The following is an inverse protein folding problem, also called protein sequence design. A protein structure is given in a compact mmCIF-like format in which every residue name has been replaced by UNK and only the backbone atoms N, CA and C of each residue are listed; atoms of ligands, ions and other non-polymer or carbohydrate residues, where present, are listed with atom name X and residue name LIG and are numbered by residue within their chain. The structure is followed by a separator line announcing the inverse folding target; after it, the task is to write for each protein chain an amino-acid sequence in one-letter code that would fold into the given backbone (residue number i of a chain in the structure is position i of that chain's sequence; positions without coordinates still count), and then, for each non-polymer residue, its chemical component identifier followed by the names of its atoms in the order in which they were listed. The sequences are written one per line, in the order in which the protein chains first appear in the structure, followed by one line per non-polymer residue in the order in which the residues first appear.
data_IF_490005987354
#
_entry.id   IF_490005987354
#
_cell.length_a   1.000
_cell.length_b   1.000
_cell.length_c   1.000
_cell.angle_alpha   90.00
_cell.angle_beta   90.00
_cell.angle_gamma   90.00
#
_symmetry.space_group_name_H-M   'P 1'
#
loop_
_entity.id
_entity.type
_entity.pdbx_description
1 polymer ?
#
# COMPACT_ATOMS: atom_id res chain seq x y z
N UNK A 1 -7.05 21.10 -9.92
CA UNK A 1 -7.84 21.59 -11.21
C UNK A 1 -6.45 21.16 -11.53
N UNK A 2 -7.01 20.36 -13.16
CA UNK A 2 -5.27 19.60 -13.79
C UNK A 2 -4.75 20.85 -14.81
N UNK A 3 -3.63 20.98 -15.03
CA UNK A 3 -2.96 21.84 -15.53
C UNK A 3 -3.17 22.02 -16.95
N UNK A 4 -3.42 22.50 -17.85
CA UNK A 4 -3.43 22.97 -19.81
C UNK A 4 -2.54 23.76 -19.76
N UNK A 5 -1.91 23.51 -20.54
CA UNK A 5 -0.55 23.98 -21.63
C UNK A 5 -1.13 25.41 -22.51
N UNK A 6 -0.68 26.42 -22.45
CA UNK A 6 -1.12 27.20 -23.73
C UNK A 6 -1.76 26.67 -25.12
N UNK A 7 -0.28 26.18 -25.44
CA UNK A 7 -0.28 25.06 -26.91
C UNK A 7 -1.32 24.13 -27.02
N UNK A 8 -2.05 23.35 -25.70
CA UNK A 8 -3.06 22.69 -25.63
C UNK A 8 -4.39 23.05 -25.50
N UNK A 9 -4.26 24.17 -24.84
CA UNK A 9 -5.44 25.70 -25.32
C UNK A 9 -5.88 25.76 -26.61
N UNK A 10 -5.40 26.06 -27.22
CA UNK A 10 -4.76 26.85 -28.67
C UNK A 10 -5.27 25.72 -29.82
N UNK A 11 -4.28 24.54 -29.51
CA UNK A 11 -4.65 23.51 -30.00
C UNK A 11 -3.37 24.17 -31.11
N UNK A 12 -2.70 24.67 -31.07
CA UNK A 12 -1.38 25.56 -31.84
C UNK A 12 -0.39 25.62 -31.20
N UNK A 13 1.18 24.97 -31.55
CA UNK A 13 2.44 25.04 -30.94
C UNK A 13 2.84 26.61 -30.77
N UNK A 14 2.73 26.74 -29.53
CA UNK A 14 2.87 28.20 -29.34
C UNK A 14 4.30 28.25 -28.58
N UNK A 15 5.29 28.91 -29.32
CA UNK A 15 6.47 29.11 -28.57
C UNK A 15 6.75 30.42 -27.80
N UNK A 16 7.86 29.64 -26.67
CA UNK A 16 7.52 31.15 -25.71
C UNK A 16 8.94 31.73 -26.56
N UNK A 17 9.13 33.14 -26.37
CA UNK A 17 8.14 34.04 -24.98
C UNK A 17 6.94 34.41 -26.15
N UNK A 18 5.86 34.65 -25.90
CA UNK A 18 4.64 34.25 -26.33
C UNK A 18 4.35 35.79 -26.79
N UNK A 19 4.17 36.06 -28.34
CA UNK A 19 3.77 36.99 -28.86
C UNK A 19 2.41 37.89 -28.29
N UNK A 20 2.26 38.36 -28.04
CA UNK A 20 1.09 39.40 -27.54
C UNK A 20 -0.33 39.29 -28.58
N UNK A 21 0.00 39.73 -29.97
CA UNK A 21 -0.13 39.63 -31.11
C UNK A 21 -0.86 38.38 -31.70
N UNK A 22 -0.08 37.15 -31.37
CA UNK A 22 -0.57 35.56 -31.30
C UNK A 22 -1.68 35.36 -30.64
N UNK A 23 -1.27 35.45 -28.74
CA UNK A 23 -2.19 35.54 -28.08
C UNK A 23 -3.78 36.20 -27.96
N UNK A 24 -3.53 37.22 -28.75
CA UNK A 24 -4.73 38.30 -28.81
C UNK A 24 -5.63 37.45 -30.36
N UNK A 25 -4.71 36.82 -31.39
CA UNK A 25 -5.46 35.93 -32.36
C UNK A 25 -6.04 34.61 -31.72
N UNK A 26 -5.54 34.21 -31.01
CA UNK A 26 -5.81 33.07 -30.70
C UNK A 26 -6.87 33.16 -29.55
N UNK A 27 -7.47 34.06 -28.75
CA UNK A 27 -8.30 34.53 -27.80
C UNK A 27 -9.44 34.36 -28.84
N UNK A 28 -9.58 35.33 -29.51
CA UNK A 28 -10.18 35.53 -30.60
C UNK A 28 -10.75 34.21 -31.13
N UNK A 29 -9.88 33.72 -31.89
CA UNK A 29 -10.39 32.08 -32.36
C UNK A 29 -10.92 31.21 -31.61
N UNK A 30 -10.89 30.93 -29.98
CA UNK A 30 -11.55 30.25 -29.72
C UNK A 30 -12.58 30.90 -28.61
N UNK A 31 -13.16 32.33 -28.34
CA UNK A 31 -14.42 33.15 -28.63
C UNK A 31 -14.91 32.68 -29.94
N UNK A 32 -14.89 33.14 -30.89
CA UNK A 32 -15.51 32.79 -32.07
C UNK A 32 -16.37 31.01 -32.37
N UNK A 33 -14.83 30.19 -31.97
CA UNK A 33 -15.29 28.80 -31.92
C UNK A 33 -16.52 28.57 -30.66
N UNK A 34 -16.59 29.33 -29.20
CA UNK A 34 -17.31 28.82 -28.25
C UNK A 34 -18.34 29.83 -29.25
N UNK A 35 -18.94 30.77 -29.74
CA UNK A 35 -19.99 31.42 -30.14
C UNK A 35 -20.75 30.73 -31.04
N UNK A 36 -19.97 30.06 -32.08
CA UNK A 36 -20.33 28.60 -32.94
C UNK A 36 -20.81 27.25 -32.53
N UNK A 37 -20.23 27.20 -31.03
CA UNK A 37 -21.11 26.03 -30.36
C UNK A 37 -22.63 26.29 -30.37
N UNK A 38 -23.06 24.84 -29.98
CA UNK A 38 -24.70 25.16 -29.40
C UNK A 38 -24.54 24.76 -28.61
N UNK A 39 -23.28 24.80 -27.63
CA UNK A 39 -23.38 24.32 -26.27
C UNK A 39 -22.91 25.66 -25.77
N UNK A 40 -23.12 26.24 -24.31
CA UNK A 40 -22.80 27.25 -23.46
C UNK A 40 -20.85 26.94 -23.18
N UNK A 41 -20.17 26.61 -23.78
CA UNK A 41 -18.72 26.18 -23.59
C UNK A 41 -17.97 25.25 -24.74
N UNK A 42 -16.83 25.21 -24.62
CA UNK A 42 -15.77 24.27 -25.13
C UNK A 42 -15.21 23.59 -24.28
N UNK A 43 -15.52 22.21 -24.91
CA UNK A 43 -14.63 20.78 -24.01
C UNK A 43 -13.20 20.44 -24.86
N UNK A 44 -12.61 21.02 -24.14
CA UNK A 44 -10.95 20.95 -24.40
C UNK A 44 -10.11 19.63 -23.48
N UNK A 45 -9.93 18.78 -23.80
CA UNK A 45 -9.21 17.56 -22.95
C UNK A 45 -9.82 16.69 -22.06
N UNK A 46 -11.41 17.51 -22.28
CA UNK A 46 -12.04 16.46 -21.59
C UNK A 46 -12.72 17.53 -20.63
N UNK A 47 -12.70 18.57 -20.34
CA UNK A 47 -12.94 20.16 -19.41
C UNK A 47 -13.68 21.17 -20.50
N UNK A 48 -14.54 21.24 -19.43
CA UNK A 48 -15.59 22.51 -20.12
C UNK A 48 -14.94 23.71 -19.36
N UNK A 49 -14.59 24.72 -20.68
CA UNK A 49 -14.46 25.80 -20.99
C UNK A 49 -15.42 27.35 -21.32
N UNK A 50 -15.97 27.78 -19.78
CA UNK A 50 -17.07 29.06 -20.64
C UNK A 50 -16.31 30.18 -20.74
N UNK A 51 -17.12 31.33 -21.56
CA UNK A 51 -16.41 32.19 -22.00
C UNK A 51 -14.83 32.71 -21.03
N UNK A 52 -16.15 32.86 -19.74
CA UNK A 52 -15.22 33.48 -18.45
C UNK A 52 -13.33 33.11 -18.50
N UNK A 53 -13.83 31.56 -18.36
CA UNK A 53 -12.67 30.86 -18.26
C UNK A 53 -11.29 31.48 -19.01
N UNK A 54 -11.62 31.18 -20.94
CA UNK A 54 -11.26 31.70 -21.45
C UNK A 54 -10.57 32.70 -21.81
N UNK A 55 -11.17 34.03 -21.42
CA UNK A 55 -11.30 35.16 -21.05
C UNK A 55 -10.66 35.66 -19.92
N UNK A 56 -10.42 34.63 -18.89
CA UNK A 56 -9.40 35.22 -17.53
C UNK A 56 -7.71 34.46 -18.09
N UNK A 57 -8.17 33.37 -18.51
CA UNK A 57 -6.64 32.42 -18.81
C UNK A 57 -5.99 33.43 -19.66
N UNK A 58 -6.66 33.99 -20.85
CA UNK A 58 -5.63 34.69 -21.54
C UNK A 58 -5.28 36.43 -20.69
N UNK A 59 -6.03 36.75 -19.49
CA UNK A 59 -5.59 37.63 -19.62
C UNK A 59 -4.41 37.40 -18.28
N UNK A 60 -4.29 36.59 -17.63
CA UNK A 60 -3.34 35.83 -16.86
C UNK A 60 -2.20 35.88 -17.98
N UNK A 61 -1.88 35.04 -19.20
CA UNK A 61 -1.08 35.07 -19.79
C UNK A 61 -0.64 36.29 -20.66
N UNK A 62 -1.22 37.18 -20.42
CA UNK A 62 -0.90 38.39 -20.28
C UNK A 62 0.36 38.90 -19.47
N UNK A 63 0.40 38.82 -18.19
CA UNK A 63 1.35 38.76 -17.17
C UNK A 63 2.40 38.17 -17.94
N UNK A 64 3.82 39.05 -18.26
CA UNK A 64 4.92 38.36 -18.40
C UNK A 64 5.69 37.50 -17.55
N UNK A 65 5.34 37.82 -16.63
CA UNK A 65 6.29 36.22 -15.25
C UNK A 65 5.25 35.11 -14.96
N UNK A 66 4.07 35.03 -15.46
CA UNK A 66 2.74 33.87 -16.09
C UNK A 66 3.11 33.28 -17.43
N UNK A 67 3.24 33.81 -18.00
CA UNK A 67 3.92 33.38 -19.38
C UNK A 67 4.96 32.81 -19.23
N UNK A 68 6.03 33.54 -18.69
CA UNK A 68 7.31 32.68 -18.29
C UNK A 68 7.78 31.28 -17.65
N UNK A 69 6.59 30.95 -16.88
CA UNK A 69 6.22 30.29 -16.44
C UNK A 69 5.12 28.90 -16.92
N UNK A 70 4.49 29.34 -17.58
CA UNK A 70 3.76 28.36 -18.59
C UNK A 70 5.11 28.09 -19.51
N UNK A 71 5.59 29.09 -20.22
CA UNK A 71 7.01 28.44 -21.02
C UNK A 71 8.22 27.69 -20.43
N UNK A 72 8.38 27.65 -19.24
CA UNK A 72 9.69 26.88 -18.23
C UNK A 72 8.54 25.41 -18.49
N UNK A 73 6.95 25.15 -18.09
CA UNK A 73 6.38 23.91 -17.76
C UNK A 73 6.47 23.45 -19.12
N UNK A 74 6.20 23.56 -19.99
CA UNK A 74 6.12 23.40 -21.90
C UNK A 74 7.51 22.94 -22.34
N UNK A 75 8.65 24.01 -21.61
CA UNK A 75 10.46 23.67 -22.04
C UNK A 75 10.31 22.32 -21.09
N UNK A 76 9.73 21.60 -20.26
CA UNK A 76 9.86 20.67 -19.12
C UNK A 76 8.81 19.82 -19.65
N UNK A 77 9.03 18.24 -20.81
CA UNK A 77 8.32 17.33 -21.29
C UNK A 77 7.59 16.69 -19.56
N UNK A 78 8.70 16.40 -19.25
CA UNK A 78 8.33 14.77 -18.19
C UNK A 78 7.60 15.97 -16.82
N UNK A 79 7.41 17.47 -16.71
CA UNK A 79 6.76 18.11 -15.97
C UNK A 79 5.21 18.55 -16.39
N UNK A 80 5.53 18.69 -17.65
CA UNK A 80 4.10 18.89 -18.62
C UNK A 80 3.37 17.77 -17.99
N UNK A 81 3.73 16.65 -19.10
CA UNK A 81 3.33 15.29 -18.53
C UNK A 81 2.74 14.59 -17.54
N UNK A 82 3.35 14.74 -16.21
CA UNK A 82 2.85 14.76 -15.15
C UNK A 82 1.82 16.02 -14.39
N UNK A 83 1.60 17.31 -14.76
CA UNK A 83 0.89 18.13 -14.47
C UNK A 83 -0.30 17.41 -15.13
N UNK A 84 -0.53 17.02 -16.45
CA UNK A 84 -1.33 16.80 -17.37
C UNK A 84 -2.27 15.32 -16.73
N UNK A 85 -1.16 14.68 -16.31
CA UNK A 85 -1.71 13.65 -15.65
C UNK A 85 -1.24 12.55 -16.02
N UNK A 86 -0.56 12.32 -17.15
CA UNK A 86 0.12 10.63 -17.55
C UNK A 86 1.23 10.31 -17.06
N UNK A 87 1.60 10.84 -15.43
CA UNK A 87 2.39 9.54 -14.93
C UNK A 87 3.62 10.63 -14.93
N UNK A 88 4.48 9.47 -13.90
CA UNK A 88 6.23 10.02 -13.36
C UNK A 88 6.79 8.68 -14.41
N UNK A 89 7.42 8.98 -14.95
CA UNK A 89 8.66 8.00 -15.31
C UNK A 89 10.31 8.30 -15.48
N UNK A 90 10.29 9.59 -15.10
CA UNK A 90 11.70 10.04 -14.94
C UNK A 90 11.17 11.73 -14.11
N UNK A 91 13.07 12.05 -13.85
CA UNK A 91 12.66 13.26 -13.21
C UNK A 91 12.76 14.18 -13.74
N UNK A 92 12.50 15.30 -13.44
CA UNK A 92 12.06 16.91 -14.16
C UNK A 92 13.27 17.19 -14.20
N UNK A 93 13.77 18.11 -15.56
CA UNK A 93 14.67 18.74 -15.76
C UNK A 93 15.42 19.70 -14.88
N UNK A 94 16.78 20.17 -14.71
CA UNK A 94 16.76 21.34 -13.46
C UNK A 94 16.45 22.55 -14.61
N UNK A 95 15.68 23.14 -13.77
CA UNK A 95 15.21 24.49 -13.92
C UNK A 95 15.62 25.41 -13.26
N UNK A 96 16.65 26.43 -13.21
CA UNK A 96 16.30 27.32 -11.88
C UNK A 96 15.52 28.08 -11.66
N UNK A 97 14.02 27.99 -12.06
CA UNK A 97 12.77 29.00 -11.75
C UNK A 97 12.23 27.53 -11.01
N UNK A 98 12.25 26.58 -10.45
CA UNK A 98 12.02 25.44 -9.34
C UNK A 98 12.34 26.06 -8.32
N UNK A 99 13.65 26.66 -8.29
CA UNK A 99 13.94 27.32 -6.57
C UNK A 99 13.56 28.99 -6.67
N UNK A 100 12.81 29.47 -7.78
CA UNK A 100 11.58 30.94 -7.61
C UNK A 100 10.36 30.53 -6.60
N UNK A 101 10.02 31.11 -5.37
CA UNK A 101 8.88 30.87 -4.36
C UNK A 101 7.61 31.32 -5.17
N UNK A 102 7.45 32.43 -6.34
CA UNK A 102 6.55 32.88 -6.96
C UNK A 102 6.06 32.16 -7.88
N UNK A 103 7.10 30.77 -8.73
CA UNK A 103 7.02 30.18 -9.55
C UNK A 103 6.17 28.76 -8.72
N UNK A 104 6.96 28.18 -7.84
CA UNK A 104 6.49 27.58 -7.14
C UNK A 104 5.21 27.38 -6.03
N UNK A 105 4.87 28.98 -5.92
CA UNK A 105 3.18 28.93 -5.31
C UNK A 105 2.33 29.15 -6.60
N UNK A 106 2.46 29.45 -7.81
CA UNK A 106 1.90 29.08 -8.95
C UNK A 106 1.85 27.93 -8.90
N UNK A 107 2.82 26.93 -9.31
CA UNK A 107 2.21 25.78 -9.42
C UNK A 107 1.54 25.18 -8.85
N UNK A 108 1.93 25.21 -7.66
CA UNK A 108 1.13 24.20 -6.21
C UNK A 108 0.26 23.51 -6.40
N UNK A 109 -0.95 24.41 -7.16
CA UNK A 109 -2.13 24.05 -7.08
C UNK A 109 -1.99 22.72 -8.24
N UNK A 110 -1.46 22.98 -8.81
CA UNK A 110 -1.25 22.29 -10.22
C UNK A 110 -1.06 20.42 -9.84
N UNK A 111 0.14 21.12 -9.48
CA UNK A 111 1.67 19.74 -9.00
C UNK A 111 0.78 19.20 -7.71
N UNK A 112 -0.21 19.66 -6.67
CA UNK A 112 -0.90 19.05 -5.56
C UNK A 112 -2.12 18.13 -6.06
N UNK A 113 -2.67 18.46 -7.18
CA UNK A 113 -3.68 17.75 -8.06
C UNK A 113 -2.86 16.92 -8.20
N UNK A 114 -1.86 16.76 -9.01
CA UNK A 114 -1.21 15.46 -10.05
C UNK A 114 -0.57 14.56 -9.01
N UNK A 115 0.20 15.21 -7.86
CA UNK A 115 0.85 14.18 -7.20
C UNK A 115 0.26 13.03 -6.15
N UNK A 116 -0.89 13.71 -5.94
CA UNK A 116 -2.21 13.13 -5.22
C UNK A 116 -2.50 11.85 -6.19
N UNK A 117 -2.53 12.34 -7.02
CA UNK A 117 -4.13 11.55 -8.46
C UNK A 117 -2.51 10.70 -8.77
N UNK A 118 -1.30 10.97 -9.03
CA UNK A 118 -0.56 9.53 -9.42
C UNK A 118 -0.15 8.72 -7.96
N UNK A 119 -0.07 9.57 -6.90
CA UNK A 119 0.59 8.90 -5.64
C UNK A 119 -0.80 7.70 -5.52
N UNK A 120 -2.05 8.01 -5.79
CA UNK A 120 -3.52 7.38 -5.51
C UNK A 120 -3.16 6.09 -6.63
N UNK A 121 -2.80 6.27 -7.42
CA UNK A 121 -2.56 5.54 -8.95
C UNK A 121 -1.68 4.19 -8.63
N UNK A 122 -0.89 4.98 -8.13
CA UNK A 122 0.62 4.07 -7.46
C UNK A 122 0.71 3.00 -6.60
N UNK A 123 -0.78 3.63 -5.66
CA UNK A 123 -1.26 2.39 -4.86
C UNK A 123 -2.07 1.63 -5.29
N UNK A 124 -2.84 1.73 -6.23
CA UNK A 124 -3.68 0.81 -6.82
C UNK A 124 -3.43 -0.28 -7.67
N UNK A 125 -2.58 0.24 -8.58
CA UNK A 125 -1.64 -0.35 -9.45
C UNK A 125 -0.37 -1.07 -8.90
N UNK A 126 0.32 -1.00 -7.35
CA UNK A 126 1.37 -1.49 -6.86
C UNK A 126 2.85 -0.70 -7.66
N UNK A 127 2.44 0.59 -8.25
CA UNK A 127 3.68 1.09 -8.71
C UNK A 127 4.63 1.59 -8.02
N UNK A 128 5.39 0.14 -7.90
CA UNK A 128 6.97 1.21 -6.62
C UNK A 128 7.39 1.89 -6.81
N UNK A 129 8.06 1.74 -8.60
CA UNK A 129 9.25 2.71 -8.88
C UNK A 129 8.35 3.53 -9.29
N UNK A 130 7.02 4.01 -9.45
CA UNK A 130 6.42 5.56 -9.89
C UNK A 130 6.41 6.19 -8.25
N UNK A 131 5.95 5.42 -7.40
CA UNK A 131 5.99 5.61 -6.16
C UNK A 131 7.33 6.41 -5.61
N UNK A 132 8.69 5.68 -6.13
CA UNK A 132 9.82 6.23 -5.80
C UNK A 132 10.39 7.26 -6.37
N UNK A 133 9.85 7.25 -7.92
CA UNK A 133 10.24 8.10 -8.64
C UNK A 133 9.23 9.36 -8.49
N UNK A 134 8.23 9.33 -7.54
CA UNK A 134 7.47 10.64 -7.01
C UNK A 134 8.33 11.51 -5.44
N UNK A 135 8.69 10.28 -4.63
CA UNK A 135 8.94 10.94 -3.51
C UNK A 135 10.31 11.25 -3.67
N UNK A 136 11.50 10.58 -4.73
CA UNK A 136 12.59 10.37 -4.82
C UNK A 136 12.93 12.47 -5.58
N UNK A 137 11.70 12.96 -6.20
CA UNK A 137 12.08 14.24 -7.12
C UNK A 137 11.61 15.13 -6.12
N UNK A 138 12.34 16.53 -6.11
CA UNK A 138 11.55 17.37 -5.44
C UNK A 138 10.36 17.94 -5.70
N UNK A 139 9.71 18.45 -4.50
CA UNK A 139 8.03 18.45 -4.59
C UNK A 139 7.91 20.08 -5.32
N UNK A 140 7.65 20.26 -6.44
CA UNK A 140 7.26 21.79 -7.10
C UNK A 140 6.09 22.50 -6.58
N UNK A 141 6.12 22.47 -5.20
CA UNK A 141 4.60 22.15 -4.51
C UNK A 141 4.96 23.24 -3.08
N UNK A 142 4.22 24.32 -2.18
CA UNK A 142 4.03 25.33 -1.09
C UNK A 142 4.34 24.14 0.11
N UNK A 143 5.08 24.60 0.96
CA UNK A 143 4.69 23.37 2.00
C UNK A 143 4.00 23.02 2.59
N UNK A 144 2.90 24.17 2.83
CA UNK A 144 1.54 23.94 3.07
C UNK A 144 0.48 23.08 2.59
N UNK A 145 0.81 22.99 0.86
CA UNK A 145 0.02 21.93 -0.16
C UNK A 145 0.64 20.39 -0.14
N UNK A 146 2.20 20.49 0.44
CA UNK A 146 2.85 19.28 0.51
C UNK A 146 2.37 18.58 1.73
N UNK A 147 2.54 19.51 2.74
CA UNK A 147 1.49 18.62 4.29
C UNK A 147 0.28 18.14 4.18
N UNK A 148 -0.76 19.08 3.33
CA UNK A 148 -1.79 18.72 2.95
C UNK A 148 -1.71 17.32 1.26
N UNK A 149 -0.42 17.17 1.00
CA UNK A 149 -0.56 15.94 0.58
C UNK A 149 -0.27 14.80 0.91
N UNK A 150 0.60 14.68 2.41
CA UNK A 150 1.29 13.75 2.68
C UNK A 150 0.04 13.58 3.64
N UNK A 151 -1.02 14.52 4.45
CA UNK A 151 -1.69 13.73 5.40
C UNK A 151 -3.09 13.27 4.53
N UNK A 152 -2.59 13.32 3.33
CA UNK A 152 -4.24 12.76 2.40
C UNK A 152 -3.41 11.29 1.88
N UNK A 153 -2.45 11.29 1.60
CA UNK A 153 -1.93 10.11 2.02
C UNK A 153 -1.75 8.99 2.74
N UNK A 154 -1.48 9.72 4.08
CA UNK A 154 -1.66 8.63 5.33
C UNK A 154 -3.00 8.03 5.34
N UNK A 155 -4.05 9.38 5.50
CA UNK A 155 -5.29 9.07 5.84
C UNK A 155 -5.64 7.85 4.85
N UNK A 156 -5.52 7.60 3.56
CA UNK A 156 -5.68 6.36 2.72
C UNK A 156 -5.01 5.31 3.65
N UNK A 157 -3.66 5.21 4.31
CA UNK A 157 -3.24 4.26 4.89
C UNK A 157 -3.70 3.82 5.71
N UNK A 158 -4.64 4.47 6.85
CA UNK A 158 -5.51 4.63 8.08
C UNK A 158 -6.76 3.83 7.64
N UNK A 159 -7.44 3.71 6.43
CA UNK A 159 -8.48 3.24 6.24
C UNK A 159 -7.89 2.06 6.01
N UNK A 160 -6.84 1.69 4.91
CA UNK A 160 -6.59 -0.06 5.35
C UNK A 160 -6.29 -0.31 6.56
N UNK A 161 -4.80 0.16 7.49
CA UNK A 161 -4.97 -0.11 9.04
C UNK A 161 -6.64 -0.60 9.71
N UNK A 162 -7.71 0.48 9.48
CA UNK A 162 -8.71 0.14 10.22
C UNK A 162 -9.58 -1.00 9.57
N UNK A 163 -9.31 -1.47 8.28
CA UNK A 163 -9.76 -2.86 7.50
C UNK A 163 -8.74 -3.69 7.90
N UNK A 164 -7.70 -4.33 8.39
CA UNK A 164 -6.93 -4.90 9.03
C UNK A 164 -7.60 -5.10 10.77
N UNK A 165 -8.03 -3.60 11.21
CA UNK A 165 -8.75 -4.15 12.81
C UNK A 165 -9.66 -4.97 12.30
N UNK A 166 -10.52 -4.45 11.99
CA UNK A 166 -12.13 -5.03 11.67
C UNK A 166 -12.05 -6.46 11.02
N UNK A 167 -10.84 -7.21 10.29
CA UNK A 167 -11.02 -8.03 10.08
C UNK A 167 -10.83 -9.35 11.12
N UNK A 168 -10.10 -8.63 12.19
CA UNK A 168 -9.41 -9.77 13.59
C UNK A 168 -10.46 -9.93 13.95
N UNK A 169 -11.13 -9.02 14.06
CA UNK A 169 -12.70 -9.33 15.11
C UNK A 169 -12.20 -9.10 16.26
N UNK A 170 -11.16 -8.09 16.49
CA UNK A 170 -11.16 -7.17 18.38
C UNK A 170 -12.70 -6.57 18.37
N UNK A 171 -13.97 -7.30 18.76
CA UNK A 171 -15.01 -6.68 19.07
C UNK A 171 -15.57 -6.09 20.14
N UNK A 172 -14.18 -5.44 20.39
CA UNK A 172 -14.15 -4.44 21.83
C UNK A 172 -14.55 -3.08 21.26
N UNK A 173 -13.57 -2.53 19.83
CA UNK A 173 -13.31 -1.32 19.84
C UNK A 173 -13.69 -0.84 18.25
N UNK A 174 -13.71 -2.19 17.35
CA UNK A 174 -14.50 -1.76 15.77
C UNK A 174 -15.55 -1.56 16.09
N UNK A 175 -16.60 -0.49 15.67
CA UNK A 175 -17.84 -0.18 14.97
C UNK A 175 -18.53 -1.19 13.69
N UNK A 176 -18.01 -1.99 13.04
CA UNK A 176 -18.40 -3.02 12.03
C UNK A 176 -18.23 -4.35 11.97
N UNK A 177 -19.23 -5.37 11.10
CA UNK A 177 -18.88 -6.55 10.72
C UNK A 177 -17.33 -6.84 10.51
N UNK A 178 -17.58 -8.11 10.89
CA UNK A 178 -16.15 -8.34 10.31
C UNK A 178 -15.80 -8.84 9.01
N UNK A 179 -14.95 -7.97 8.21
CA UNK A 179 -14.75 -8.55 7.11
C UNK A 179 -14.24 -9.69 6.26
N UNK A 180 -14.39 -10.03 4.98
CA UNK A 180 -14.10 -11.32 4.64
C UNK A 180 -12.63 -11.30 4.19
N UNK A 181 -11.98 -12.43 3.53
CA UNK A 181 -10.64 -11.95 3.66
C UNK A 181 -10.18 -11.57 2.54
N UNK A 182 -10.55 -11.79 1.40
CA UNK A 182 -9.95 -11.26 0.20
C UNK A 182 -10.25 -9.69 0.14
N UNK A 183 -11.00 -8.85 0.57
CA UNK A 183 -11.13 -7.55 0.97
C UNK A 183 -9.96 -7.01 1.45
N UNK A 184 -9.37 -7.94 2.49
CA UNK A 184 -7.59 -7.64 3.07
C UNK A 184 -6.62 -7.54 2.15
N UNK A 185 -6.49 -8.97 1.74
CA UNK A 185 -5.66 -9.51 1.20
C UNK A 185 -4.44 -8.53 0.17
N UNK A 186 -5.06 -7.53 -0.66
CA UNK A 186 -4.46 -6.88 -1.52
C UNK A 186 -3.59 -5.84 -0.82
N UNK A 187 -3.69 -5.66 0.10
CA UNK A 187 -2.71 -4.33 1.15
C UNK A 187 -2.11 -5.37 1.57
N UNK A 188 -1.82 -6.83 1.67
CA UNK A 188 -1.08 -7.41 2.40
C UNK A 188 0.19 -7.85 1.53
N UNK A 189 0.34 -7.61 0.36
CA UNK A 189 1.16 -8.45 -0.46
C UNK A 189 2.22 -7.22 -0.44
N UNK A 190 3.13 -8.27 -1.02
CA UNK A 190 4.72 -7.63 -0.49
C UNK A 190 4.97 -6.49 -1.69
N UNK A 191 3.92 -6.35 -3.27
CA UNK A 191 3.98 -5.55 -4.07
C UNK A 191 3.40 -4.09 -3.38
N UNK A 192 2.35 -4.14 -2.62
CA UNK A 192 1.91 -3.05 -2.12
C UNK A 192 2.45 -2.43 -0.90
N UNK A 193 3.48 -3.49 -0.35
CA UNK A 193 4.05 -3.01 1.00
C UNK A 193 5.34 -2.09 0.60
N UNK A 194 5.93 -2.59 -0.79
CA UNK A 194 7.03 -1.87 -1.51
C UNK A 194 6.38 -0.64 -1.45
N UNK A 195 5.50 -0.27 -2.03
CA UNK A 195 4.97 0.88 -2.24
C UNK A 195 4.69 1.72 -1.27
N UNK A 196 4.34 1.40 -0.04
CA UNK A 196 4.29 1.93 1.61
C UNK A 196 6.12 2.27 1.73
N UNK A 197 7.08 1.20 1.88
CA UNK A 197 8.42 1.63 1.77
C UNK A 197 8.93 2.79 1.21
N UNK A 198 8.32 2.80 -0.20
CA UNK A 198 9.06 4.38 -0.81
C UNK A 198 8.72 5.63 -0.13
N UNK A 199 7.53 5.95 0.79
CA UNK A 199 7.15 7.06 1.51
C UNK A 199 8.58 7.54 2.25
N UNK A 200 8.71 8.72 2.78
CA UNK A 200 9.81 9.01 3.31
C UNK A 200 9.04 8.83 4.53
N UNK A 201 10.25 8.27 5.54
CA UNK A 201 10.16 8.61 7.11
C UNK A 201 10.09 9.61 7.34
N UNK A 202 10.50 10.34 7.65
CA UNK A 202 10.52 11.90 8.27
C UNK A 202 8.79 12.32 8.50
N UNK A 203 8.15 12.16 7.61
CA UNK A 203 6.34 12.31 7.24
C UNK A 203 5.57 10.69 7.84
N UNK A 204 6.62 9.87 7.04
CA UNK A 204 5.33 8.48 7.22
C UNK A 204 5.82 7.64 8.79
N UNK A 205 6.46 7.90 9.42
CA UNK A 205 7.18 6.87 10.53
C UNK A 205 6.03 6.19 11.61
N UNK A 206 5.80 7.01 11.58
CA UNK A 206 4.15 6.82 12.69
C UNK A 206 3.29 5.53 11.77
N UNK A 207 2.73 5.96 10.75
CA UNK A 207 1.36 5.46 9.96
C UNK A 207 2.18 3.92 9.36
N UNK A 208 3.52 4.10 9.09
CA UNK A 208 4.46 2.94 8.92
C UNK A 208 4.26 1.99 9.60
N UNK A 209 4.70 2.13 11.20
CA UNK A 209 4.68 1.33 12.23
C UNK A 209 3.29 0.73 12.42
N UNK A 210 2.53 2.05 12.32
CA UNK A 210 1.12 1.21 12.79
C UNK A 210 0.55 0.35 11.91
N UNK A 211 0.94 0.92 10.95
CA UNK A 211 0.66 -0.78 9.33
C UNK A 211 1.24 -1.89 9.66
N UNK A 212 2.48 -1.23 10.40
CA UNK A 212 3.49 -2.91 10.20
C UNK A 212 3.10 -3.69 11.41
N UNK A 213 2.54 -2.92 12.56
CA UNK A 213 1.80 -3.84 13.59
C UNK A 213 0.45 -4.30 13.06
N UNK A 214 -0.37 -3.39 12.36
CA UNK A 214 -1.33 -3.84 12.30
C UNK A 214 -1.86 -5.22 11.53
N UNK A 215 -0.96 -5.19 10.71
CA UNK A 215 -0.66 -6.17 9.13
C UNK A 215 -0.25 -7.56 9.83
N UNK A 216 -0.05 -7.93 11.15
CA UNK A 216 0.13 -8.92 11.88
C UNK A 216 -0.95 -9.62 12.29
N UNK A 217 -2.28 -9.17 12.44
CA UNK A 217 -3.62 -9.89 12.90
C UNK A 217 -3.84 -10.54 11.81
N UNK A 218 -3.92 -9.88 10.58
CA UNK A 218 -3.94 -10.79 9.71
C UNK A 218 -3.31 -12.03 9.50
N UNK A 219 -2.18 -11.62 9.21
CA UNK A 219 -1.11 -12.80 9.12
C UNK A 219 -1.15 -13.96 9.74
N UNK A 220 -1.67 -13.63 11.16
CA UNK A 220 -1.54 -14.41 12.38
C UNK A 220 -2.85 -15.32 12.11
N UNK A 221 -3.94 -14.64 11.88
CA UNK A 221 -5.17 -15.40 11.44
C UNK A 221 -5.04 -16.44 10.53
N UNK A 222 -4.40 -15.74 9.49
CA UNK A 222 -4.25 -16.83 8.03
C UNK A 222 -3.78 -17.80 8.70
N UNK A 223 -2.45 -17.81 8.91
CA UNK A 223 -1.70 -18.79 9.94
C UNK A 223 -2.20 -19.99 10.36
N UNK A 224 -3.51 -19.40 11.21
CA UNK A 224 -3.83 -20.80 12.10
C UNK A 224 -5.01 -20.77 11.58
N UNK A 225 -5.47 -20.43 10.46
CA UNK A 225 -6.89 -20.73 9.70
C UNK A 225 -6.42 -21.94 8.40
N UNK A 226 -5.49 -21.37 7.41
CA UNK A 226 -5.10 -22.10 6.57
C UNK A 226 -3.95 -22.64 6.51
N UNK A 227 -3.02 -23.65 6.69
CA UNK A 227 -2.38 -24.95 6.99
C UNK A 227 -1.48 -24.68 6.02
N UNK A 228 -2.08 -24.72 4.90
CA UNK A 228 -1.28 -24.59 3.53
C UNK A 228 -0.65 -23.29 3.17
N UNK A 229 -1.16 -22.25 4.04
CA UNK A 229 -0.92 -20.68 3.38
C UNK A 229 -0.27 -20.17 4.18
N UNK A 230 0.96 -21.26 5.27
CA UNK A 230 1.51 -20.35 6.57
C UNK A 230 2.70 -20.00 6.15
N UNK A 231 3.55 -20.54 5.09
CA UNK A 231 4.39 -19.58 4.66
C UNK A 231 4.00 -17.95 3.81
N UNK A 232 2.98 -17.94 3.34
CA UNK A 232 2.34 -16.95 3.46
C UNK A 232 2.20 -15.67 4.53
N UNK A 233 1.54 -15.63 4.97
CA UNK A 233 1.38 -15.29 6.72
C UNK A 233 3.17 -14.97 7.23
N UNK A 234 3.74 -16.01 7.02
CA UNK A 234 4.96 -15.71 7.30
C UNK A 234 5.52 -14.44 6.47
N UNK A 235 5.98 -14.74 5.57
CA UNK A 235 6.36 -13.95 4.17
C UNK A 235 5.74 -12.42 4.54
N UNK A 236 4.42 -12.08 4.97
CA UNK A 236 3.55 -11.11 5.59
C UNK A 236 4.34 -10.43 6.83
N UNK A 237 4.43 -11.18 7.85
CA UNK A 237 5.08 -10.43 9.09
C UNK A 237 6.54 -10.36 8.83
N UNK A 238 6.84 -10.93 7.95
CA UNK A 238 8.41 -10.89 7.32
C UNK A 238 8.44 -9.22 6.46
N UNK A 239 7.44 -8.85 5.78
CA UNK A 239 7.16 -7.68 5.34
C UNK A 239 6.49 -6.12 6.03
N UNK A 240 5.99 -6.65 6.89
CA UNK A 240 5.70 -5.73 8.05
C UNK A 240 7.12 -5.43 9.39
N UNK A 241 8.13 -6.53 9.24
CA UNK A 241 9.34 -6.12 9.77
C UNK A 241 9.98 -5.44 8.89
N UNK A 242 10.10 -5.43 7.39
CA UNK A 242 10.75 -4.61 6.85
C UNK A 242 10.34 -3.03 6.71
N UNK A 243 8.70 -3.15 6.81
CA UNK A 243 8.16 -1.58 6.92
C UNK A 243 8.34 -1.13 8.03
N UNK A 244 8.42 -1.71 9.38
CA UNK A 244 8.56 -0.63 10.23
C UNK A 244 9.70 -0.24 10.64
N UNK A 245 9.42 1.02 11.11
CA UNK A 245 10.58 2.36 11.41
C UNK A 245 11.34 2.31 12.57
N UNK A 246 10.25 2.09 13.63
CA UNK A 246 11.09 2.23 15.29
C UNK A 246 11.34 0.70 15.70
N UNK A 247 12.58 1.28 16.35
CA UNK A 247 12.86 -0.30 16.91
C UNK A 247 12.00 -0.78 17.85
N UNK A 248 11.36 -0.13 18.56
CA UNK A 248 10.25 -0.82 19.07
C UNK A 248 9.24 -1.90 18.37
N UNK A 249 8.57 -1.29 17.42
CA UNK A 249 7.78 -1.91 16.48
C UNK A 249 8.54 -3.69 15.43
N UNK A 250 9.66 -2.78 15.03
CA UNK A 250 10.49 -3.98 14.71
C UNK A 250 10.41 -5.28 15.64
N UNK A 251 11.05 -4.70 16.85
CA UNK A 251 11.40 -5.77 18.01
C UNK A 251 10.21 -7.00 18.03
N UNK A 252 8.84 -6.07 18.25
CA UNK A 252 7.98 -6.79 18.41
C UNK A 252 7.03 -7.73 16.93
N UNK A 253 7.33 -7.39 15.82
CA UNK A 253 7.00 -8.13 14.52
C UNK A 253 7.69 -9.42 14.74
N UNK A 254 9.24 -8.55 15.05
CA UNK A 254 10.50 -10.38 14.44
C UNK A 254 10.76 -11.44 15.91
N UNK A 255 9.75 -10.81 17.12
CA UNK A 255 9.47 -11.71 18.15
C UNK A 255 8.17 -12.43 17.60
N UNK A 256 7.11 -12.06 16.98
CA UNK A 256 6.29 -12.53 16.19
C UNK A 256 6.31 -13.78 15.12
N UNK A 257 6.95 -13.03 14.31
CA UNK A 257 8.20 -13.82 12.91
C UNK A 257 8.63 -15.32 14.06
N UNK A 258 9.64 -15.21 14.50
CA UNK A 258 10.52 -16.11 15.40
C UNK A 258 9.09 -16.99 16.17
N UNK A 259 8.15 -16.88 16.23
CA UNK A 259 6.72 -17.53 16.93
C UNK A 259 6.26 -18.02 16.09
N UNK A 260 5.86 -17.57 14.88
CA UNK A 260 5.12 -18.65 13.63
C UNK A 260 6.07 -19.70 13.43
N UNK A 261 7.66 -19.17 12.71
CA UNK A 261 8.24 -20.12 12.35
C UNK A 261 9.00 -21.25 13.36
N UNK A 262 8.84 -20.95 14.72
CA UNK A 262 8.64 -22.33 15.56
C UNK A 262 7.87 -23.08 15.78
N UNK A 263 6.92 -22.97 15.17
CA UNK A 263 5.16 -23.42 15.27
C UNK A 263 5.41 -24.16 14.20
N UNK A 264 5.51 -24.33 12.72
CA UNK A 264 5.67 -24.29 11.79
C UNK A 264 7.06 -25.68 11.89
N UNK A 265 8.15 -24.96 12.39
CA UNK A 265 9.40 -26.21 12.60
C UNK A 265 8.49 -27.45 13.33
N UNK A 266 7.89 -27.11 14.75
CA UNK A 266 7.34 -28.37 15.33
C UNK A 266 6.48 -28.60 14.60
N UNK A 267 5.85 -28.60 13.24
CA UNK A 267 4.50 -29.43 13.22
C UNK A 267 5.55 -30.00 12.20
N UNK A 268 6.31 -29.68 11.28
CA UNK A 268 7.13 -30.77 10.06
C UNK A 268 7.82 -31.57 10.81
N UNK A 269 8.56 -31.67 12.17
CA UNK A 269 9.42 -32.47 13.63
C UNK A 269 8.07 -33.49 13.62
N UNK A 270 6.87 -33.52 13.66
CA UNK A 270 5.74 -34.12 14.43
C UNK A 270 5.25 -34.93 13.15
N UNK A 271 5.37 -34.59 11.93
CA UNK A 271 4.88 -35.21 10.45
C UNK A 271 6.17 -35.93 10.20
N UNK A 272 7.12 -35.95 9.95
CA UNK A 272 8.63 -36.45 9.42
C UNK A 272 8.55 -37.25 10.81
N UNK A 273 8.14 -37.58 11.99
CA UNK A 273 8.36 -38.52 12.61
C UNK A 273 6.79 -39.46 12.84
N UNK A 274 5.83 -38.84 12.34
CA UNK A 274 4.57 -39.75 12.48
C UNK A 274 4.85 -40.36 10.75
N UNK A 275 5.24 -40.02 10.00
CA UNK A 275 5.51 -40.84 8.80
C UNK A 275 7.10 -41.87 8.80
N UNK A 276 7.78 -41.42 9.88
CA UNK A 276 9.03 -42.66 10.09
C UNK A 276 8.28 -43.66 11.03
N UNK A 277 7.38 -43.65 11.70
CA UNK A 277 6.67 -44.38 12.70
C UNK A 277 5.68 -45.19 11.87
N UNK A 278 5.22 -45.00 11.25
CA UNK A 278 4.29 -45.04 9.71
C UNK A 278 5.09 -46.76 8.72
N UNK A 279 6.35 -45.82 8.09
CA UNK A 279 7.45 -46.84 8.32
C UNK A 279 8.03 -48.04 8.88
N UNK A 280 7.83 -47.68 10.23
CA UNK A 280 8.87 -48.91 10.86
C UNK A 280 7.29 -49.95 11.03
N UNK A 281 5.82 -49.19 11.18
CA UNK A 281 4.87 -50.49 11.47
C UNK A 281 5.05 -51.10 10.18
N UNK A 282 5.58 -50.62 8.82
CA UNK A 282 4.82 -51.18 7.51
C UNK A 282 6.04 -52.17 7.46
N UNK A 283 7.51 -51.87 8.05
CA UNK A 283 8.89 -52.79 7.66
C UNK A 283 8.55 -54.04 8.73
N UNK A 284 7.61 -53.90 9.81
CA UNK A 284 7.03 -54.56 10.91
C UNK A 284 6.18 -55.58 10.48
N UNK A 285 5.33 -55.08 9.66
CA UNK A 285 4.29 -55.92 9.03
C UNK A 285 4.55 -56.98 8.22
N UNK A 286 5.22 -56.69 7.15
CA UNK A 286 6.38 -57.23 5.80
C UNK A 286 7.03 -58.33 6.50
N UNK A 287 7.95 -57.99 7.22
CA UNK A 287 8.86 -58.96 8.28
C UNK A 287 7.65 -60.10 9.24
N UNK A 288 6.47 -59.61 9.45
CA UNK A 288 5.89 -60.91 9.80
C UNK A 288 5.13 -61.58 8.78
N UNK A 289 4.82 -61.09 7.63
CA UNK A 289 4.08 -62.18 6.35
C UNK A 289 5.27 -62.77 5.48
N UNK A 290 6.31 -62.63 5.72
CA UNK A 290 7.46 -63.44 5.06
C UNK A 290 8.34 -64.63 5.87
N UNK A 291 7.62 -64.40 7.26
CA UNK A 291 8.34 -65.20 8.50
C UNK A 291 7.82 -66.70 7.57
N UNK A 292 8.61 -67.71 6.98
CA UNK A 292 8.48 -68.51 6.16
C UNK A 292 8.49 -69.55 7.65
N UNK A 293 7.53 -70.35 7.61
CA UNK A 293 6.99 -71.84 8.51
C UNK A 293 8.24 -72.76 8.95
N UNK A 294 9.08 -72.49 9.97
CA UNK A 294 9.97 -73.21 10.55
C UNK A 294 9.26 -73.27 12.04
N UNK A 295 7.91 -73.99 12.36
CA UNK A 295 7.35 -74.06 13.63
C UNK A 295 8.44 -74.52 14.44
N UNK A 296 8.37 -74.23 15.69
CA UNK A 296 9.00 -74.82 16.91
C UNK A 296 7.51 -74.85 17.46
N UNK A 297 7.15 -76.04 17.87
CA UNK A 297 6.46 -76.73 18.44
C UNK A 297 6.78 -76.07 20.42
N UNK A 298 5.71 -75.31 20.78
CA UNK A 298 6.01 -74.91 22.42
C UNK A 298 4.88 -74.32 22.67
N UNK A 299 4.05 -74.43 23.98
CA UNK A 299 2.66 -74.84 24.80
C UNK A 299 2.08 -73.57 24.86
N UNK A 300 0.56 -73.79 25.38
CA UNK A 300 -0.76 -72.46 25.21
C UNK A 300 -0.10 -71.90 26.59
N UNK A 301 0.18 -70.26 26.47
CA UNK A 301 -1.14 -69.84 27.16
C UNK A 301 -0.07 -68.19 27.43
N UNK A 302 -0.79 -67.27 27.27
CA UNK A 302 -1.68 -66.14 27.64
C UNK A 302 -2.12 -65.34 26.52
N UNK A 303 -3.29 -64.95 26.76
CA UNK A 303 -3.89 -63.69 26.01
C UNK A 303 -3.32 -62.30 26.31
N UNK A 304 -2.85 -62.07 25.13
CA UNK A 304 -2.64 -60.44 25.08
C UNK A 304 -3.53 -60.28 25.05
N UNK A 305 -4.22 -59.19 25.82
CA UNK A 305 -5.14 -57.90 25.73
C UNK A 305 -4.75 -56.75 24.98
N UNK A 306 -4.89 -56.73 23.67
CA UNK A 306 -4.42 -55.21 23.40
C UNK A 306 -5.64 -54.36 23.85
N UNK A 307 -5.23 -53.09 24.46
CA UNK A 307 -6.13 -51.91 25.00
C UNK A 307 -5.86 -51.28 24.00
N UNK A 308 -7.07 -51.28 23.28
CA UNK A 308 -7.89 -49.98 22.36
C UNK A 308 -8.19 -49.14 22.94
N UNK A 309 -8.15 -48.35 24.16
CA UNK A 309 -8.23 -47.14 24.65
C UNK A 309 -6.69 -46.05 24.59
N UNK A 310 -5.80 -46.46 24.42
CA UNK A 310 -4.46 -45.81 24.12
C UNK A 310 -4.51 -45.29 22.83
N UNK A 311 -4.96 -45.84 21.75
CA UNK A 311 -5.30 -45.29 19.96
C UNK A 311 -6.34 -44.11 19.68
N UNK A 312 -7.04 -44.17 20.71
CA UNK A 312 -8.25 -43.44 20.49
C UNK A 312 -8.23 -41.98 21.12
N UNK A 313 -6.98 -42.00 22.11
CA UNK A 313 -6.46 -41.10 22.63
C UNK A 313 -5.51 -39.91 22.14
N UNK A 314 -4.75 -40.61 21.16
CA UNK A 314 -3.99 -39.39 19.77
C UNK A 314 -4.97 -38.81 19.05
N UNK A 315 -6.00 -39.52 19.02
CA UNK A 315 -6.64 -38.96 17.92
C UNK A 315 -8.11 -37.90 17.91
N UNK A 316 -8.52 -37.52 19.20
CA UNK A 316 -8.99 -36.58 20.30
C UNK A 316 -8.57 -35.47 20.95
N UNK A 317 -7.74 -34.63 20.20
CA UNK A 317 -7.87 -33.40 21.38
C UNK A 317 -8.45 -32.25 20.44
N UNK A 318 -9.19 -31.39 21.21
CA UNK A 318 -9.79 -30.49 20.94
C UNK A 318 -9.10 -29.68 20.37
N UNK A 319 -9.17 -28.49 19.22
CA UNK A 319 -8.75 -27.18 18.70
C UNK A 319 -8.14 -26.00 19.70
N UNK A 320 -6.64 -25.88 19.64
CA UNK A 320 -6.19 -25.12 20.20
C UNK A 320 -7.00 -23.61 20.57
N UNK A 321 -7.45 -23.55 21.34
CA UNK A 321 -7.76 -22.00 21.71
C UNK A 321 -6.60 -21.31 22.77
N UNK A 322 -6.06 -20.17 21.81
CA UNK A 322 -5.03 -19.72 22.14
C UNK A 322 -5.42 -18.54 23.28
N UNK A 323 -5.18 -18.76 24.43
CA UNK A 323 -5.97 -17.71 25.45
C UNK A 323 -5.34 -16.43 25.08
N UNK A 324 -5.71 -15.66 25.20
CA UNK A 324 -5.32 -13.88 24.86
C UNK A 324 -5.26 -13.31 26.17
N UNK A 325 -3.93 -13.18 26.88
CA UNK A 325 -3.93 -12.76 28.19
C UNK A 325 -4.02 -10.89 27.65
N UNK A 326 -5.04 -10.50 28.08
CA UNK A 326 -5.72 -9.34 27.81
C UNK A 326 -4.94 -8.46 29.12
N UNK A 327 -3.61 -8.60 29.22
CA UNK A 327 -3.01 -7.53 29.88
C UNK A 327 -2.95 -5.78 29.41
N UNK A 328 -3.90 -5.03 29.57
CA UNK A 328 -3.53 -3.77 29.23
C UNK A 328 -2.56 -3.34 29.20
N UNK A 329 -1.52 -2.32 28.54
CA UNK A 329 -0.66 -1.47 28.84
C UNK A 329 -1.26 -0.32 29.61
N UNK A 330 -0.17 -0.19 30.76
CA UNK A 330 -0.33 0.94 31.73
C UNK A 330 -0.80 1.92 30.64
N UNK A 331 -1.94 2.88 30.84
CA UNK A 331 -2.41 4.08 30.55
C UNK A 331 -1.05 5.18 31.04
N UNK A 332 -0.47 5.55 30.63
CA UNK A 332 0.37 6.76 30.32
C UNK A 332 0.08 8.08 30.29
N UNK A 333 -1.01 8.26 31.48
CA UNK A 333 -1.92 9.63 31.45
C UNK A 333 -0.47 10.81 31.31
N UNK A 334 -0.97 10.82 29.57
CA UNK A 334 -0.32 12.65 28.75
C UNK A 334 -1.09 13.17 29.62
N UNK A 335 -0.44 14.33 30.81
CA UNK A 335 -1.11 15.56 31.18
C UNK A 335 -0.93 16.30 30.11
N UNK A 336 -1.75 17.39 29.84
CA UNK A 336 -2.29 18.40 28.82
C UNK A 336 -1.64 19.53 29.31
N UNK A 337 -0.23 20.16 29.00
CA UNK A 337 -0.06 21.47 29.50
C UNK A 337 -1.04 22.36 28.24
N UNK A 338 -2.06 23.01 29.01
CA UNK A 338 -2.71 24.24 28.52
C UNK A 338 -1.67 25.37 28.34
N UNK A 339 -1.39 26.21 27.91
CA UNK A 339 -0.84 27.50 27.77
C UNK A 339 -2.18 28.83 28.52
N UNK A 340 -1.40 29.77 29.06
CA UNK A 340 -1.77 30.61 29.62
C UNK A 340 -1.46 31.80 28.63
#
# INVERSE_FOLDING_TARGET
MRYISPSQLTQEALSAPYDRKVLQREKKKLLAELELSEEEGLTIKGRHFSRNDILAYFDELENPAVADYHAAVEADPPLLAFLQGEGLEIRFASNPLYDDPAFVAWLSPFYFTSFIDFAADCFQHWNEYGMYTLMATPPLMTREDQDRAYRRIAAGLYKNIELFRRYHGNAGKSTGPRLPFDQVTPFLGHAYVQVIRALPDDHFAQVKDEYAFAMQHPAIAMFNQQTSNRSVAEAWVQDAHELAVSSHIRAQVAAKLAELQKLQRKRTYRLSFFALWVVIVIIRALAYTTGTDTSPKYAPSEEIHVDTAVMNAVLKKPPFIVKHDSTPPDTLLYKAHTPR
#
